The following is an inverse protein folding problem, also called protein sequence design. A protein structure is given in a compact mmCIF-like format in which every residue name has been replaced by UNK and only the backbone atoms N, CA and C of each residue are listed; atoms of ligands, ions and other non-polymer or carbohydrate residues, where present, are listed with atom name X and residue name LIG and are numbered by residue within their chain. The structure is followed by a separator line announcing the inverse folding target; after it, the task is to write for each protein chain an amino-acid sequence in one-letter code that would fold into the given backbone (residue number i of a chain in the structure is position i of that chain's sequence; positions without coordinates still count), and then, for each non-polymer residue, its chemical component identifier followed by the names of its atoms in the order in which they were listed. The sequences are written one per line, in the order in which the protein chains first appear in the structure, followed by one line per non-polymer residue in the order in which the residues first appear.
data_IF_132862660067
#
_entry.id   IF_132862660067
#
_cell.length_a   1.000
_cell.length_b   1.000
_cell.length_c   1.000
_cell.angle_alpha   90.00
_cell.angle_beta   90.00
_cell.angle_gamma   90.00
#
_symmetry.space_group_name_H-M   'P 1'
#
loop_
_entity.id
_entity.type
_entity.pdbx_description
1 polymer ?
#
# COMPACT_ATOMS: atom_id res chain seq x y z
N UNK A 1 8.42 23.32 8.63
CA UNK A 1 8.83 22.09 9.60
C UNK A 1 9.94 21.26 9.08
N UNK A 2 11.05 21.71 10.40
CA UNK A 2 12.21 20.50 10.22
C UNK A 2 11.75 19.44 9.22
N UNK A 3 12.59 19.18 7.88
CA UNK A 3 12.42 17.93 7.36
C UNK A 3 12.57 16.61 8.33
N UNK A 4 13.65 16.83 9.52
CA UNK A 4 13.74 15.66 10.30
C UNK A 4 11.97 15.16 11.10
N UNK A 5 11.61 16.48 11.37
CA UNK A 5 10.35 15.97 12.61
C UNK A 5 9.36 15.24 11.42
N UNK A 6 9.24 15.72 10.24
CA UNK A 6 8.35 15.35 9.39
C UNK A 6 8.92 13.87 9.09
N UNK A 7 9.62 13.47 8.84
CA UNK A 7 9.93 11.90 8.30
C UNK A 7 10.09 10.84 9.64
N UNK A 8 10.00 11.43 11.03
CA UNK A 8 9.47 10.84 12.20
C UNK A 8 8.15 10.81 12.39
N UNK A 9 7.40 11.82 11.97
CA UNK A 9 5.69 11.89 12.43
C UNK A 9 5.54 11.07 11.51
N UNK A 10 5.76 10.55 10.15
CA UNK A 10 5.56 9.80 8.83
C UNK A 10 5.71 8.54 9.14
N UNK A 11 6.73 8.10 9.94
CA UNK A 11 6.89 6.47 9.95
C UNK A 11 6.05 6.58 11.52
N UNK A 12 6.45 7.52 12.50
CA UNK A 12 5.23 6.47 13.54
C UNK A 12 4.18 6.51 13.67
N UNK A 13 3.05 7.81 12.54
CA UNK A 13 1.76 7.67 12.27
C UNK A 13 1.49 6.28 11.19
N UNK A 14 2.43 6.35 10.13
CA UNK A 14 2.02 5.41 9.23
C UNK A 14 2.38 3.63 10.05
N UNK A 15 3.28 3.62 10.76
CA UNK A 15 3.45 2.53 11.60
C UNK A 15 2.00 2.08 12.75
N UNK A 16 1.83 2.92 13.62
CA UNK A 16 0.48 2.84 13.91
C UNK A 16 -0.71 2.67 13.80
N UNK A 17 -1.08 3.45 12.58
CA UNK A 17 -2.06 3.53 11.78
C UNK A 17 -2.24 1.98 11.32
N UNK A 18 -1.08 1.49 10.66
CA UNK A 18 -1.31 -0.18 9.92
C UNK A 18 -1.40 -1.11 11.12
N UNK A 19 -0.38 -1.04 12.06
CA UNK A 19 -0.59 -1.80 13.21
C UNK A 19 -1.62 -2.09 14.24
N UNK A 20 -1.97 -1.10 14.46
CA UNK A 20 -3.45 -0.81 14.99
C UNK A 20 -4.80 -1.22 13.96
N UNK A 21 -5.08 -1.40 12.92
CA UNK A 21 -5.69 -1.26 11.79
C UNK A 21 -5.35 -2.99 11.56
N UNK A 22 -3.94 -3.65 11.90
CA UNK A 22 -4.01 -5.01 11.92
C UNK A 22 -4.78 -5.66 12.81
N UNK A 23 -4.50 -4.94 14.45
CA UNK A 23 -5.26 -5.21 15.90
C UNK A 23 -6.33 -5.58 15.26
N UNK A 24 -7.09 -4.38 15.02
CA UNK A 24 -8.79 -4.30 14.29
C UNK A 24 -8.91 -5.61 13.74
N UNK A 25 -8.69 -6.21 12.90
CA UNK A 25 -8.77 -6.92 12.06
C UNK A 25 -8.36 -8.85 12.48
N UNK A 26 -7.68 -8.64 13.75
CA UNK A 26 -7.28 -9.52 14.62
C UNK A 26 -5.96 -10.52 13.54
N UNK A 27 -5.22 -9.78 13.04
CA UNK A 27 -4.20 -10.23 12.42
C UNK A 27 -3.16 -10.67 13.18
N UNK A 28 -2.24 -11.95 13.14
CA UNK A 28 -1.73 -13.02 14.32
C UNK A 28 -0.49 -12.38 14.39
N UNK A 29 -0.23 -12.02 16.20
CA UNK A 29 0.94 -11.52 16.71
C UNK A 29 2.41 -11.59 15.91
N UNK A 30 2.75 -12.92 15.43
CA UNK A 30 3.92 -12.98 14.47
C UNK A 30 4.04 -12.11 13.34
N UNK A 31 2.61 -12.09 12.74
CA UNK A 31 2.75 -10.91 11.40
C UNK A 31 2.19 -9.49 11.48
N UNK A 32 1.72 -9.15 12.90
CA UNK A 32 1.60 -7.26 13.46
C UNK A 32 2.93 -6.43 13.32
N UNK A 33 4.09 -6.70 13.58
CA UNK A 33 5.71 -6.01 13.28
C UNK A 33 5.75 -5.77 11.61
N UNK A 34 5.30 -6.66 10.92
CA UNK A 34 5.93 -7.13 9.81
C UNK A 34 4.74 -5.97 8.71
N UNK A 35 3.71 -6.36 9.11
CA UNK A 35 2.53 -5.56 8.53
C UNK A 35 2.22 -3.89 8.59
N UNK A 36 3.14 -3.65 9.92
CA UNK A 36 3.39 -2.39 10.22
C UNK A 36 4.90 -1.76 9.59
N UNK A 37 6.08 -2.49 9.63
CA UNK A 37 6.93 -2.26 8.75
C UNK A 37 6.81 -2.11 6.74
N UNK A 38 5.97 -3.14 6.76
CA UNK A 38 5.01 -2.97 5.14
C UNK A 38 4.48 -1.42 5.06
N UNK A 39 3.30 -1.08 5.94
CA UNK A 39 3.08 0.09 6.04
C UNK A 39 3.56 1.26 6.45
N UNK A 40 4.84 1.20 7.24
CA UNK A 40 5.67 2.56 6.71
C UNK A 40 6.40 2.21 5.54
N UNK A 41 6.99 1.30 5.00
CA UNK A 41 7.72 1.37 3.67
C UNK A 41 7.00 2.19 2.68
N UNK A 42 5.37 1.58 2.28
CA UNK A 42 4.63 1.52 1.49
C UNK A 42 4.18 3.51 1.53
N UNK A 43 4.06 3.82 3.21
CA UNK A 43 3.84 5.14 3.03
C UNK A 43 5.23 6.57 2.69
N UNK A 44 5.93 5.71 3.51
CA UNK A 44 7.54 6.10 2.74
C UNK A 44 7.19 6.21 1.51
N UNK A 45 7.53 5.78 0.74
CA UNK A 45 7.59 5.57 -0.44
C UNK A 45 6.63 6.31 -1.25
N UNK A 46 5.33 6.39 -1.01
CA UNK A 46 4.01 7.21 -1.66
C UNK A 46 4.90 8.93 -0.92
N UNK A 47 5.28 9.23 -0.05
CA UNK A 47 5.70 10.74 0.85
C UNK A 47 6.99 10.94 -0.14
N UNK A 48 7.96 10.49 -0.21
CA UNK A 48 8.83 10.36 -1.01
C UNK A 48 8.59 10.77 -2.93
N UNK A 49 7.78 10.16 -3.15
CA UNK A 49 7.31 10.24 -4.65
C UNK A 49 6.47 11.65 -4.52
N UNK A 50 5.43 12.11 -3.89
CA UNK A 50 4.84 13.11 -3.80
C UNK A 50 5.65 14.28 -3.31
N UNK A 51 6.62 14.39 -2.78
CA UNK A 51 7.46 15.44 -2.68
C UNK A 51 8.08 15.61 -4.07
N UNK A 52 8.79 14.47 -4.58
CA UNK A 52 9.35 14.96 -5.99
C UNK A 52 8.46 15.18 -6.96
N UNK A 53 7.19 15.32 -6.98
CA UNK A 53 6.11 16.25 -7.62
C UNK A 53 5.65 15.51 -8.68
N UNK A 54 5.71 13.93 -8.78
CA UNK A 54 5.07 12.75 -9.42
C UNK A 54 3.54 12.82 -9.37
N UNK A 55 2.67 13.76 -8.64
CA UNK A 55 1.36 13.59 -8.61
C UNK A 55 0.87 12.30 -7.54
N UNK A 56 -0.54 12.21 -7.00
CA UNK A 56 -0.89 11.41 -6.13
C UNK A 56 -1.22 9.97 -6.78
N UNK A 57 -1.33 10.16 -8.13
CA UNK A 57 -1.86 8.47 -8.55
C UNK A 57 -0.49 7.74 -8.72
N UNK A 58 0.37 8.82 -9.44
CA UNK A 58 1.64 7.44 -8.97
C UNK A 58 2.68 7.17 -7.90
N UNK A 59 2.42 8.42 -6.96
CA UNK A 59 2.81 8.29 -5.93
C UNK A 59 1.95 7.38 -4.71
N UNK A 60 1.14 7.04 -4.99
CA UNK A 60 0.39 6.05 -4.61
C UNK A 60 0.60 4.63 -5.04
N UNK A 61 0.47 4.81 -6.58
CA UNK A 61 0.84 3.43 -7.68
C UNK A 61 1.99 3.08 -6.68
N UNK A 62 3.45 4.00 -6.91
CA UNK A 62 4.27 3.45 -6.34
C UNK A 62 3.95 2.82 -4.64
N UNK A 63 3.93 3.24 -3.91
CA UNK A 63 3.37 2.87 -2.58
C UNK A 63 2.75 1.74 -2.50
N UNK A 64 1.81 1.65 -3.24
CA UNK A 64 1.21 0.18 -2.97
C UNK A 64 1.71 -0.84 -3.72
N UNK A 65 2.98 -1.13 -5.00
CA UNK A 65 3.67 -1.59 -5.68
C UNK A 65 4.36 -2.25 -4.52
N UNK A 66 5.28 -1.28 -3.81
CA UNK A 66 6.14 -1.42 -2.75
C UNK A 66 5.50 -2.58 -1.32
N UNK A 67 4.31 -2.21 -1.46
CA UNK A 67 2.97 -2.95 -0.13
C UNK A 67 3.09 -4.08 -0.53
N UNK A 68 2.65 -4.04 -2.20
CA UNK A 68 2.68 -5.92 -2.36
C UNK A 68 3.76 -6.90 -2.57
N UNK A 69 5.23 -5.90 -2.73
CA UNK A 69 5.96 -6.86 -3.06
C UNK A 69 6.59 -7.33 -1.54
N UNK A 70 6.09 -6.44 -0.60
CA UNK A 70 6.98 -7.03 0.65
C UNK A 70 5.92 -8.01 1.58
N UNK A 71 4.65 -8.14 1.04
CA UNK A 71 3.62 -8.38 1.38
C UNK A 71 3.63 -10.00 1.20
N UNK A 72 4.29 -10.21 -0.12
CA UNK A 72 4.57 -11.22 -1.13
C UNK A 72 5.21 -11.92 -0.68
N UNK A 73 6.45 -11.13 0.07
CA UNK A 73 7.75 -11.63 0.30
C UNK A 73 7.53 -12.17 1.97
N UNK A 74 6.80 -11.42 2.65
CA UNK A 74 6.85 -11.92 4.38
C UNK A 74 5.39 -12.55 4.11
N UNK A 75 4.55 -13.17 3.37
CA UNK A 75 3.71 -13.98 3.18
C UNK A 75 4.22 -15.16 3.20
N UNK A 76 5.83 -15.81 2.40
CA UNK A 76 6.57 -16.50 2.38
C UNK A 76 7.22 -16.72 3.82
N UNK A 77 7.37 -15.98 4.45
CA UNK A 77 8.78 -15.94 5.35
C UNK A 77 7.81 -16.61 6.62
N UNK A 78 6.49 -15.82 6.60
CA UNK A 78 5.92 -16.13 8.11
C UNK A 78 4.53 -17.48 7.59
N UNK A 79 4.47 -18.03 6.11
CA UNK A 79 3.67 -18.87 6.05
C UNK A 79 1.91 -18.33 5.90
N UNK A 80 1.72 -17.43 5.92
CA UNK A 80 0.35 -16.67 5.92
C UNK A 80 0.03 -15.80 5.01
N UNK A 81 -1.43 -15.76 4.38
CA UNK A 81 -2.26 -15.36 3.23
C UNK A 81 -1.78 -14.01 3.47
N UNK A 82 -1.18 -13.37 1.93
CA UNK A 82 -0.37 -11.82 1.55
C UNK A 82 -1.89 -10.73 2.08
N UNK A 83 -2.87 -11.38 2.29
CA UNK A 83 -3.79 -10.03 2.68
C UNK A 83 -3.65 -9.79 4.12
N UNK A 84 -2.93 -10.73 5.16
CA UNK A 84 -2.73 -10.75 6.37
C UNK A 84 -1.49 -9.44 6.70
N UNK A 85 -0.73 -8.91 5.21
CA UNK A 85 0.35 -7.95 5.48
C UNK A 85 -0.20 -6.88 4.30
N UNK A 86 -0.67 -7.15 3.39
CA UNK A 86 -1.14 -5.68 2.40
C UNK A 86 -2.13 -5.14 3.29
N UNK A 87 -3.37 -5.59 3.46
CA UNK A 87 -4.42 -5.04 3.97
C UNK A 87 -4.29 -3.86 5.26
N UNK A 88 -3.47 -4.28 5.86
CA UNK A 88 -3.49 -3.20 7.02
C UNK A 88 -1.97 -1.93 6.87
N UNK A 89 -0.84 -2.37 5.62
CA UNK A 89 0.33 -1.50 5.22
C UNK A 89 -0.81 -0.70 4.21
N UNK A 90 -2.03 -0.99 3.44
CA UNK A 90 -2.51 -0.04 2.61
C UNK A 90 -3.35 1.02 3.45
N UNK A 91 -3.35 1.18 4.96
CA UNK A 91 -4.49 1.73 5.21
C UNK A 91 -4.15 3.68 5.37
N UNK A 92 -3.12 3.75 5.59
CA UNK A 92 -2.27 5.29 5.44
C UNK A 92 -2.30 5.43 4.13
N UNK A 93 -2.62 5.20 2.87
CA UNK A 93 -2.25 5.45 1.52
C UNK A 93 -3.94 5.26 1.11
N UNK A 94 -4.98 4.43 1.56
CA UNK A 94 -6.69 4.69 1.37
C UNK A 94 -7.37 5.74 1.47
N UNK A 95 -7.81 6.44 0.65
CA UNK A 95 -8.35 7.79 0.27
C UNK A 95 -9.80 8.44 1.31
N UNK A 96 -9.46 7.73 2.54
CA UNK A 96 -10.97 7.82 3.55
C UNK A 96 -11.29 8.68 3.73
N UNK A 97 -10.74 10.27 3.79
CA UNK A 97 -11.11 11.16 4.15
C UNK A 97 -11.87 12.33 2.66
N UNK A 98 -11.26 11.81 1.74
CA UNK A 98 -12.05 12.22 0.18
C UNK A 98 -12.87 11.62 -0.13
N UNK A 99 -13.13 10.26 0.52
CA UNK A 99 -14.19 9.20 0.09
C UNK A 99 -15.03 9.84 1.44
N UNK A 100 -14.73 10.04 2.75
CA UNK A 100 -16.29 10.73 3.17
C UNK A 100 -16.64 12.15 3.07
N UNK A 101 -15.33 12.70 2.44
CA UNK A 101 -16.03 14.17 2.03
C UNK A 101 -16.94 13.80 0.71
N UNK A 102 -16.88 13.17 -0.35
CA UNK A 102 -17.53 12.59 -1.44
C UNK A 102 -19.12 12.42 -1.01
N UNK A 103 -19.34 11.64 -0.08
CA UNK A 103 -20.63 11.43 0.49
C UNK A 103 -21.37 12.37 1.37
N UNK A 104 -20.23 13.08 2.00
CA UNK A 104 -21.03 14.01 2.97
C UNK A 104 -21.53 15.29 1.72
N UNK A 105 -20.67 15.21 0.91
CA UNK A 105 -20.95 16.57 -0.44
C UNK A 105 -22.42 16.41 -1.15
N UNK A 106 -22.44 15.00 -1.40
CA UNK A 106 -23.80 14.08 -2.01
C UNK A 106 -24.94 14.62 -1.08
N UNK A 107 -25.13 14.54 -0.20
CA UNK A 107 -25.81 14.17 0.76
C UNK A 107 -26.38 15.60 1.12
N UNK A 108 -25.46 16.68 1.12
CA UNK A 108 -25.86 18.03 0.99
C UNK A 108 -25.91 18.89 -0.40
N UNK A 109 -26.52 17.71 -0.88
CA UNK A 109 -26.62 18.56 -2.55
C UNK A 109 -25.14 18.99 -3.07
N UNK A 110 -24.31 19.55 -2.92
CA UNK A 110 -23.18 19.86 -3.21
C UNK A 110 -22.49 18.91 -4.47
N UNK A 111 -23.07 19.43 -5.87
CA UNK A 111 -22.86 18.12 -6.93
C UNK A 111 -21.36 18.00 -7.27
N UNK A 112 -20.87 19.46 -7.35
CA UNK A 112 -19.38 19.91 -7.91
C UNK A 112 -18.53 19.34 -6.84
N UNK A 113 -18.35 19.45 -5.49
CA UNK A 113 -17.70 18.93 -4.76
C UNK A 113 -17.44 16.91 -4.39
N UNK A 114 -18.88 17.05 -4.67
CA UNK A 114 -19.02 15.81 -4.74
C UNK A 114 -18.54 14.81 -5.93
N UNK A 115 -18.79 15.34 -7.05
CA UNK A 115 -17.58 14.72 -8.46
C UNK A 115 -16.43 15.03 -7.91
N UNK A 116 -15.54 15.87 -7.94
CA UNK A 116 -14.20 16.35 -7.46
C UNK A 116 -13.78 15.24 -6.09
N UNK A 117 -14.47 15.21 -5.65
CA UNK A 117 -13.91 13.85 -4.34
C UNK A 117 -14.14 12.82 -4.81
N UNK A 118 -15.03 12.34 -5.84
CA UNK A 118 -15.31 10.74 -6.13
C UNK A 118 -14.29 10.42 -7.51
N UNK A 119 -14.14 11.37 -8.08
CA UNK A 119 -13.07 11.22 -8.95
C UNK A 119 -11.90 10.99 -8.35
N UNK A 120 -11.69 12.40 -7.70
CA UNK A 120 -10.06 11.91 -6.72
C UNK A 120 -10.02 10.66 -5.94
N UNK A 121 -11.35 10.47 -5.08
CA UNK A 121 -11.17 8.90 -4.67
C UNK A 121 -10.97 7.34 -5.32
N UNK A 122 -11.72 7.37 -6.91
CA UNK A 122 -11.52 6.80 -8.13
C UNK A 122 -10.60 6.47 -8.34
N UNK A 123 -9.81 7.42 -9.18
CA UNK A 123 -8.26 7.55 -9.56
C UNK A 123 -7.17 7.24 -8.42
N UNK A 124 -7.09 7.50 -7.29
CA UNK A 124 -6.21 6.73 -6.24
C UNK A 124 -6.57 5.73 -5.99
N UNK A 125 -7.85 5.18 -5.95
CA UNK A 125 -8.14 3.46 -5.23
C UNK A 125 -7.29 2.89 -6.83
N UNK A 126 -8.20 3.00 -7.99
CA UNK A 126 -7.89 2.34 -9.31
C UNK A 126 -5.87 2.32 -9.38
N UNK A 127 -5.16 3.67 -8.85
CA UNK A 127 -3.43 3.74 -8.98
C UNK A 127 -2.84 2.68 -7.70
N UNK A 128 -3.76 2.05 -6.61
CA UNK A 128 -3.74 1.00 -6.03
C UNK A 128 -4.01 -0.27 -5.84
N UNK A 129 -5.07 -0.14 -6.81
CA UNK A 129 -4.98 -1.52 -7.37
C UNK A 129 -4.08 -2.21 -8.60
N UNK A 130 -3.85 -1.27 -9.02
CA UNK A 130 -3.07 -1.67 -10.63
C UNK A 130 -1.39 -1.59 -9.61
N UNK A 131 -1.17 -1.12 -8.61
CA UNK A 131 0.26 -0.93 -8.05
C UNK A 131 0.64 -2.45 -7.34
N UNK A 132 -0.89 -2.92 -6.68
CA UNK A 132 -0.88 -4.33 -6.17
C UNK A 132 -0.38 -5.28 -7.65
N UNK A 133 -1.31 -5.17 -8.39
CA UNK A 133 -1.35 -6.16 -8.88
C UNK A 133 0.17 -6.00 -10.06
N UNK A 134 0.55 -5.10 -10.08
CA UNK A 134 1.81 -4.88 -10.58
C UNK A 134 3.02 -5.41 -10.33
N UNK A 135 2.40 -5.51 -8.77
CA UNK A 135 3.06 -6.07 -8.14
C UNK A 135 3.39 -7.91 -8.16
N UNK A 136 2.13 -8.09 -8.09
CA UNK A 136 1.77 -9.64 -7.92
C UNK A 136 2.78 -10.51 -9.12
N UNK A 137 2.44 -9.64 -10.56
CA UNK A 137 2.83 -9.55 -12.00
C UNK A 137 4.56 -9.81 -11.80
N UNK A 138 4.86 -8.85 -11.08
CA UNK A 138 6.95 -8.43 -10.86
C UNK A 138 7.53 -9.72 -10.34
N UNK A 139 7.21 -9.95 -8.91
CA UNK A 139 7.05 -11.01 -8.45
C UNK A 139 6.76 -12.87 -9.31
N UNK A 140 5.71 -12.99 -9.29
CA UNK A 140 5.82 -14.03 -10.25
C UNK A 140 6.24 -14.33 -11.26
N UNK A 141 6.67 -13.21 -12.33
CA UNK A 141 7.48 -13.67 -13.50
C UNK A 141 8.99 -13.47 -12.83
N UNK A 142 10.24 -12.65 -11.80
CA UNK A 142 11.22 -13.37 -11.04
C UNK A 142 11.28 -14.87 -10.17
N UNK A 143 10.04 -15.51 -9.86
CA UNK A 143 10.46 -16.78 -9.28
C UNK A 143 10.34 -18.01 -10.41
N UNK A 144 8.95 -17.48 -11.43
CA UNK A 144 8.92 -17.99 -12.98
C UNK A 144 10.57 -18.48 -13.57
N UNK A 145 11.37 -17.39 -13.51
CA UNK A 145 12.19 -17.31 -14.49
C UNK A 145 13.22 -17.90 -13.48
N UNK A 146 13.46 -17.95 -12.27
CA UNK A 146 14.43 -18.80 -11.19
C UNK A 146 14.04 -20.48 -11.60
N UNK A 147 12.69 -20.55 -11.48
CA UNK A 147 12.17 -22.28 -11.62
C UNK A 147 12.28 -22.50 -12.82
N UNK A 148 12.03 -21.93 -14.27
CA UNK A 148 13.12 -22.29 -15.90
C UNK A 148 14.59 -22.50 -15.62
N UNK A 149 15.21 -21.47 -14.70
CA UNK A 149 16.49 -21.70 -14.96
C UNK A 149 16.97 -22.90 -14.12
N UNK A 150 16.32 -23.10 -13.11
CA UNK A 150 16.93 -24.35 -12.67
C UNK A 150 16.71 -25.64 -12.96
N UNK A 151 15.25 -25.57 -13.64
CA UNK A 151 15.18 -26.72 -14.96
C UNK A 151 15.88 -26.80 -15.53
N UNK A 152 17.00 -26.53 -16.42
CA UNK A 152 17.72 -26.38 -17.18
C UNK A 152 19.20 -26.70 -16.52
N UNK A 153 19.30 -26.62 -15.02
CA UNK A 153 20.36 -27.24 -14.70
C UNK A 153 20.76 -28.43 -14.08
N UNK A 154 19.69 -28.21 -13.60
CA UNK A 154 18.88 -30.47 -13.19
C UNK A 154 19.04 -31.55 -13.64
N UNK A 155 19.01 -30.48 -15.46
CA UNK A 155 19.15 -31.72 -16.57
C UNK A 155 20.71 -31.82 -17.45
N UNK A 156 21.73 -31.22 -16.62
CA UNK A 156 23.15 -31.78 -17.22
C UNK A 156 23.57 -32.33 -15.80
#
# INVERSE_FOLDING_TARGET
MQLWLEVIINIAFSYIASVGFALTINVPHRALNLSGISGVIGWMVYWVAARAGMGRMLSNLMGAFIIGILGLMFARIKKCPVTVFNIPALVPLVPGVPAYQAVRALVNGQTMEAETAILRVGIVTCAIALGILLSTMFIEMFYRSKRFYRKRHNRL
#
